data_IF_223260500255
#
_entry.id   IF_223260500255
#
_cell.length_a   1.000
_cell.length_b   1.000
_cell.length_c   1.000
_cell.angle_alpha   90.00
_cell.angle_beta   90.00
_cell.angle_gamma   90.00
#
_symmetry.space_group_name_H-M   'P 1'
#
loop_
_entity.id
_entity.type
_entity.pdbx_description
1 polymer ?
#
# COMPACT_ATOMS: atom_id res chain seq x y z
N UNK A 1 -29.06 -22.53 -3.78
CA UNK A 1 -30.32 -22.10 -4.71
C UNK A 1 -30.91 -22.92 -5.50
N UNK A 2 -32.42 -23.03 -5.31
CA UNK A 2 -33.24 -23.71 -6.47
C UNK A 2 -33.56 -22.11 -6.92
N UNK A 3 -33.63 -21.92 -8.54
CA UNK A 3 -34.29 -21.22 -9.40
C UNK A 3 -35.98 -21.77 -9.47
N UNK A 4 -36.70 -20.84 -8.64
CA UNK A 4 -38.25 -20.93 -8.87
C UNK A 4 -38.59 -20.06 -10.08
N UNK A 5 -39.14 -20.05 -11.11
CA UNK A 5 -39.59 -19.24 -12.42
C UNK A 5 -40.26 -18.29 -11.96
N UNK A 6 -40.03 -17.82 -10.51
CA UNK A 6 -40.53 -16.14 -9.91
C UNK A 6 -38.86 -15.77 -9.51
N UNK A 7 -38.06 -15.53 -10.11
CA UNK A 7 -36.74 -15.15 -9.74
C UNK A 7 -36.50 -14.85 -8.15
N UNK A 8 -37.39 -15.63 -7.39
CA UNK A 8 -37.61 -15.23 -5.63
C UNK A 8 -36.65 -16.36 -5.11
N UNK A 9 -35.58 -15.87 -4.05
CA UNK A 9 -34.57 -16.41 -3.48
C UNK A 9 -35.25 -16.67 -2.01
N UNK A 10 -35.14 -17.72 -1.12
CA UNK A 10 -35.45 -17.30 -0.15
C UNK A 10 -33.78 -17.44 0.76
N UNK A 11 -33.99 -16.55 2.02
CA UNK A 11 -33.20 -16.22 2.60
C UNK A 11 -33.45 -16.87 4.01
N UNK A 12 -32.53 -18.38 4.65
CA UNK A 12 -33.28 -17.91 6.25
C UNK A 12 -32.33 -17.68 7.02
N UNK A 13 -32.28 -16.40 7.99
CA UNK A 13 -31.59 -15.73 8.89
C UNK A 13 -32.04 -16.95 10.24
N UNK A 14 -31.12 -16.69 10.94
CA UNK A 14 -31.31 -16.95 12.42
C UNK A 14 -30.60 -15.56 13.82
N UNK A 15 -31.38 -15.31 14.81
CA UNK A 15 -31.20 -14.39 15.60
C UNK A 15 -29.51 -14.42 16.49
N UNK A 16 -28.92 -13.73 16.97
CA UNK A 16 -27.77 -13.38 17.18
C UNK A 16 -27.50 -14.50 18.24
N UNK A 17 -27.92 -15.20 18.87
CA UNK A 17 -27.71 -16.28 20.11
C UNK A 17 -27.24 -16.94 19.45
N UNK A 18 -27.84 -17.61 18.02
CA UNK A 18 -27.44 -18.65 17.22
C UNK A 18 -26.66 -18.68 16.47
N UNK A 19 -26.31 -17.74 15.74
CA UNK A 19 -25.08 -17.70 15.24
C UNK A 19 -23.37 -17.30 16.40
N UNK A 20 -23.68 -16.99 17.51
CA UNK A 20 -22.60 -16.71 18.37
C UNK A 20 -22.25 -18.37 18.74
N UNK A 21 -23.17 -19.10 18.90
CA UNK A 21 -23.30 -20.27 18.81
C UNK A 21 -22.37 -21.22 18.15
N UNK A 22 -22.82 -20.93 17.09
CA UNK A 22 -22.47 -21.43 15.26
C UNK A 22 -21.14 -20.67 15.28
N UNK A 23 -20.83 -20.09 15.47
CA UNK A 23 -19.44 -19.38 15.56
C UNK A 23 -18.34 -19.71 16.21
N UNK A 24 -18.91 -20.25 17.31
CA UNK A 24 -18.14 -20.86 18.35
C UNK A 24 -17.78 -22.27 18.17
N UNK A 25 -18.75 -22.54 17.68
CA UNK A 25 -18.19 -24.22 17.06
C UNK A 25 -17.59 -23.79 15.67
N UNK A 26 -17.58 -23.27 14.66
CA UNK A 26 -16.79 -23.04 13.78
C UNK A 26 -15.48 -22.60 14.17
N UNK A 27 -15.09 -21.35 15.34
CA UNK A 27 -13.80 -21.58 15.41
C UNK A 27 -12.83 -23.05 16.42
N UNK A 28 -13.81 -23.72 16.78
CA UNK A 28 -13.78 -25.19 17.04
C UNK A 28 -13.27 -26.32 16.07
N UNK A 29 -13.63 -25.98 14.77
CA UNK A 29 -13.20 -27.30 13.77
C UNK A 29 -11.81 -27.27 13.23
N UNK A 30 -10.91 -28.40 13.51
CA UNK A 30 -9.53 -29.34 13.48
C UNK A 30 -8.77 -28.59 12.54
N UNK A 31 -7.73 -28.18 12.46
CA UNK A 31 -6.94 -27.86 11.28
C UNK A 31 -6.55 -28.98 10.20
N UNK A 32 -6.74 -30.45 10.97
CA UNK A 32 -6.78 -31.81 10.08
C UNK A 32 -8.11 -32.09 9.40
N UNK A 33 -8.64 -31.25 9.43
CA UNK A 33 -10.25 -31.47 8.33
C UNK A 33 -9.82 -30.70 7.09
N UNK A 34 -10.23 -31.66 6.25
CA UNK A 34 -9.87 -31.25 4.62
C UNK A 34 -11.02 -29.76 4.28
N UNK A 35 -10.04 -29.25 3.49
CA UNK A 35 -11.09 -27.71 3.27
C UNK A 35 -12.91 -27.88 2.64
N UNK A 36 -13.13 -28.79 1.84
CA UNK A 36 -14.66 -29.47 1.44
C UNK A 36 -15.38 -29.55 2.98
N UNK A 37 -14.94 -29.98 3.76
CA UNK A 37 -15.51 -30.91 5.04
C UNK A 37 -15.81 -29.46 5.88
N UNK A 38 -15.25 -28.46 6.30
CA UNK A 38 -14.21 -27.25 6.78
C UNK A 38 -15.62 -26.50 6.42
N UNK A 39 -15.93 -26.32 5.55
CA UNK A 39 -16.90 -25.41 4.15
C UNK A 39 -18.56 -25.77 4.12
N UNK A 40 -18.63 -27.02 4.26
CA UNK A 40 -19.76 -28.26 4.06
C UNK A 40 -20.33 -27.76 5.70
N UNK A 41 -19.75 -27.82 7.04
CA UNK A 41 -19.86 -27.48 8.26
C UNK A 41 -20.25 -26.11 8.42
N UNK A 42 -19.49 -25.11 7.91
CA UNK A 42 -19.77 -23.67 7.90
C UNK A 42 -21.18 -23.50 6.96
N UNK A 43 -21.38 -23.84 5.82
CA UNK A 43 -22.47 -24.06 5.42
C UNK A 43 -23.70 -24.48 5.72
N UNK A 44 -23.74 -25.25 6.12
CA UNK A 44 -25.31 -26.33 7.11
C UNK A 44 -25.10 -25.62 8.75
N UNK A 45 -24.18 -24.78 9.48
CA UNK A 45 -24.24 -23.66 10.10
C UNK A 45 -24.67 -22.40 10.12
N UNK A 46 -24.30 -21.99 9.36
CA UNK A 46 -25.06 -20.38 8.53
C UNK A 46 -26.04 -20.32 7.43
N UNK A 47 -26.49 -21.60 7.18
CA UNK A 47 -27.09 -21.38 5.78
C UNK A 47 -26.23 -20.89 4.64
N UNK A 48 -26.18 -21.63 3.78
CA UNK A 48 -25.92 -21.34 2.67
C UNK A 48 -25.96 -20.26 1.54
N UNK A 49 -26.89 -19.11 2.28
CA UNK A 49 -27.40 -17.56 2.01
C UNK A 49 -26.42 -16.55 2.47
N UNK A 50 -25.69 -16.74 3.30
CA UNK A 50 -24.41 -15.90 4.00
C UNK A 50 -23.47 -14.98 2.66
N UNK A 51 -23.24 -15.88 1.61
CA UNK A 51 -22.35 -15.29 0.92
C UNK A 51 -22.98 -14.38 -0.81
N UNK A 52 -22.67 -13.34 -0.26
CA UNK A 52 -22.95 -12.10 -1.25
C UNK A 52 -21.91 -12.51 -2.20
N UNK A 53 -21.86 -12.13 -3.62
CA UNK A 53 -20.90 -11.95 -4.58
C UNK A 53 -21.44 -10.84 -5.36
N UNK A 54 -20.60 -9.98 -5.49
CA UNK A 54 -21.13 -8.50 -6.10
C UNK A 54 -20.67 -8.65 -7.64
N UNK A 55 -21.61 -8.47 -8.35
CA UNK A 55 -20.84 -8.23 -9.87
C UNK A 55 -20.42 -6.94 -9.87
N UNK A 56 -19.53 -6.91 -10.41
CA UNK A 56 -18.48 -5.40 -10.98
C UNK A 56 -18.74 -4.99 -12.41
N UNK A 57 -19.16 -4.03 -12.72
CA UNK A 57 -19.25 -3.31 -13.85
C UNK A 57 -17.77 -3.18 -14.67
N UNK A 58 -17.12 -3.70 -15.72
CA UNK A 58 -16.67 -3.96 -16.37
C UNK A 58 -15.02 -2.33 -15.83
N UNK A 59 -15.62 -1.11 -16.97
CA UNK A 59 -15.44 0.02 -15.85
C UNK A 59 -14.57 0.29 -14.45
N UNK A 60 -15.57 -0.30 -13.34
CA UNK A 60 -14.49 -0.01 -11.97
C UNK A 60 -13.49 -1.06 -11.94
N UNK A 61 -13.79 -2.15 -12.58
CA UNK A 61 -12.43 -2.89 -12.40
C UNK A 61 -11.39 -2.47 -13.10
N UNK A 62 -11.78 -2.39 -14.42
CA UNK A 62 -10.76 -1.25 -14.86
C UNK A 62 -9.43 -0.51 -14.36
N UNK A 63 -10.64 0.30 -13.80
CA UNK A 63 -10.00 1.62 -12.70
C UNK A 63 -8.89 1.24 -11.91
N UNK A 64 -9.29 -0.09 -11.22
CA UNK A 64 -8.94 -0.56 -10.08
C UNK A 64 -6.89 -1.36 -10.04
N UNK A 65 -6.46 -0.06 -9.52
CA UNK A 65 -5.23 -0.67 -8.94
C UNK A 65 -4.80 -1.55 -8.19
N UNK A 66 -4.55 -2.46 -8.23
CA UNK A 66 -3.81 -3.57 -7.17
C UNK A 66 -2.15 -3.78 -7.28
N UNK A 67 -1.47 -3.24 -5.89
CA UNK A 67 -0.71 -3.09 -5.18
C UNK A 67 -0.03 -4.40 -4.24
N UNK A 68 1.55 -4.71 -5.04
CA UNK A 68 2.05 -5.48 -3.74
C UNK A 68 3.36 -5.03 -3.55
N UNK A 69 3.90 -5.64 -2.27
CA UNK A 69 4.85 -5.72 -1.73
C UNK A 69 5.60 -6.90 -1.95
N UNK A 70 6.49 -7.04 -2.33
CA UNK A 70 7.78 -8.10 -2.05
C UNK A 70 9.03 -7.83 -1.09
N UNK A 71 9.26 -8.25 0.27
CA UNK A 71 10.38 -8.43 0.77
C UNK A 71 11.66 -9.22 0.16
N UNK A 72 12.89 -8.73 -0.54
CA UNK A 72 13.91 -9.64 -0.90
C UNK A 72 14.22 -10.35 0.57
N UNK A 73 14.34 -11.73 0.45
CA UNK A 73 15.19 -12.11 1.73
C UNK A 73 16.37 -12.26 1.17
N UNK A 74 17.40 -12.76 2.38
CA UNK A 74 19.40 -12.38 1.89
C UNK A 74 19.35 -14.10 1.64
N UNK A 75 20.04 -13.86 0.70
CA UNK A 75 20.40 -14.91 -0.22
C UNK A 75 19.35 -15.54 -1.65
N UNK A 76 17.83 -14.43 -1.33
CA UNK A 76 17.21 -15.02 -2.64
C UNK A 76 17.53 -14.12 -3.82
N UNK A 77 17.51 -15.03 -4.92
CA UNK A 77 17.59 -14.38 -5.92
C UNK A 77 16.06 -13.26 -6.78
N UNK A 78 15.37 -13.04 -7.58
CA UNK A 78 14.97 -12.28 -8.29
C UNK A 78 15.85 -11.96 -9.68
N UNK A 79 15.17 -12.05 -10.74
CA UNK A 79 15.77 -11.63 -11.73
C UNK A 79 14.14 -10.63 -11.62
N UNK A 80 14.90 -9.66 -12.03
CA UNK A 80 14.17 -8.05 -12.50
C UNK A 80 13.29 -8.13 -13.71
N UNK A 81 13.75 -8.98 -14.83
CA UNK A 81 13.56 -9.17 -15.65
C UNK A 81 12.19 -9.57 -16.31
N UNK A 82 11.90 -10.30 -15.46
CA UNK A 82 10.35 -11.53 -15.42
C UNK A 82 9.57 -11.09 -14.65
N UNK A 83 8.80 -10.93 -15.10
CA UNK A 83 6.92 -10.32 -14.88
C UNK A 83 6.63 -11.17 -13.74
N UNK A 84 7.26 -12.65 -13.83
CA UNK A 84 5.97 -13.81 -12.76
C UNK A 84 6.96 -13.88 -11.55
N UNK A 85 8.15 -13.19 -11.19
CA UNK A 85 8.94 -13.01 -10.27
C UNK A 85 8.35 -11.49 -9.22
N UNK A 86 6.73 -11.17 -9.64
CA UNK A 86 6.34 -10.06 -9.05
C UNK A 86 4.88 -10.52 -8.75
N UNK A 87 4.48 -11.98 -9.23
CA UNK A 87 3.22 -11.76 -9.30
C UNK A 87 2.66 -13.21 -8.55
N UNK A 88 3.51 -14.32 -8.37
CA UNK A 88 3.59 -15.19 -7.08
C UNK A 88 4.62 -14.92 -6.22
N UNK A 89 4.09 -15.71 -5.10
CA UNK A 89 5.84 -16.35 -4.28
C UNK A 89 6.61 -17.58 -4.86
N UNK A 90 8.04 -18.00 -5.02
CA UNK A 90 8.54 -19.09 -5.51
C UNK A 90 7.58 -20.10 -5.46
N UNK A 91 7.33 -21.03 -6.09
CA UNK A 91 6.52 -22.48 -5.85
C UNK A 91 7.64 -23.12 -5.03
N UNK A 92 9.03 -23.16 -5.28
CA UNK A 92 9.41 -23.61 -3.96
C UNK A 92 10.61 -22.75 -2.99
N UNK A 93 10.62 -22.53 -1.97
CA UNK A 93 11.96 -21.77 -1.57
C UNK A 93 12.22 -22.85 -0.70
N UNK A 94 13.05 -23.32 -1.06
CA UNK A 94 13.82 -24.65 -0.48
C UNK A 94 13.38 -25.79 -0.88
N UNK A 95 13.26 -26.67 1.23
CA UNK A 95 12.55 -27.34 0.89
C UNK A 95 11.22 -26.99 1.73
N UNK A 96 10.50 -25.67 2.02
CA UNK A 96 9.70 -24.97 2.51
C UNK A 96 8.53 -25.11 1.18
N UNK A 97 7.41 -26.38 1.40
CA UNK A 97 6.72 -25.71 1.47
C UNK A 97 5.62 -24.69 1.74
N UNK A 98 4.93 -23.91 0.41
CA UNK A 98 4.00 -23.08 0.67
C UNK A 98 3.30 -22.76 2.10
N UNK A 99 3.88 -22.29 3.24
CA UNK A 99 2.89 -22.07 4.21
C UNK A 99 1.75 -21.24 4.23
N UNK A 100 0.58 -22.15 4.83
CA UNK A 100 -0.92 -21.63 4.70
C UNK A 100 -0.99 -20.21 4.77
N UNK A 101 -1.89 -19.26 4.31
CA UNK A 101 -2.37 -18.25 4.59
C UNK A 101 -3.98 -17.88 4.89
N UNK A 102 -4.26 -17.28 4.73
CA UNK A 102 -5.61 -16.37 4.83
C UNK A 102 -6.38 -17.01 3.87
N UNK A 103 -5.75 -17.40 2.34
CA UNK A 103 -6.54 -17.36 1.47
C UNK A 103 -5.41 -18.26 0.48
N UNK A 104 -4.53 -18.28 0.75
CA UNK A 104 -3.32 -19.28 0.21
C UNK A 104 -3.34 -20.94 0.79
N UNK A 105 -3.39 -22.20 -0.01
CA UNK A 105 -2.89 -23.21 0.35
C UNK A 105 -2.09 -23.94 -0.09
N UNK A 106 -1.85 -25.06 0.18
CA UNK A 106 -0.51 -25.64 -0.60
C UNK A 106 -1.56 -26.48 -1.83
N UNK A 107 -0.68 -26.21 -2.82
CA UNK A 107 -1.77 -26.81 -4.21
C UNK A 107 -2.24 -25.58 -4.71
N UNK A 108 -2.56 -24.63 -3.95
CA UNK A 108 -3.38 -23.60 -4.28
C UNK A 108 -3.03 -21.84 -4.22
N UNK A 109 -2.16 -21.74 -4.62
CA UNK A 109 -1.71 -20.13 -5.13
C UNK A 109 -2.51 -19.66 -5.17
N UNK A 110 -2.97 -18.08 -4.64
CA UNK A 110 -3.56 -16.62 -4.75
C UNK A 110 -2.34 -15.71 -5.08
N UNK A 111 -2.71 -14.91 -5.77
CA UNK A 111 -2.21 -13.70 -5.94
C UNK A 111 -2.61 -12.63 -4.90
N UNK A 112 -1.70 -12.07 -3.85
CA UNK A 112 -2.21 -11.25 -2.74
C UNK A 112 -2.01 -9.64 -3.16
N UNK A 113 -2.69 -9.16 -3.39
CA UNK A 113 -2.14 -7.54 -3.10
C UNK A 113 -3.49 -7.01 -2.37
N UNK A 114 -3.34 -5.47 -2.70
CA UNK A 114 -4.42 -4.52 -1.84
C UNK A 114 -4.45 -2.92 -2.91
N UNK A 115 -5.28 -2.02 -2.38
CA UNK A 115 -5.61 -1.02 -3.14
C UNK A 115 -4.81 0.02 -2.97
N UNK A 116 -3.93 0.00 -2.01
CA UNK A 116 -2.69 1.06 -2.36
C UNK A 116 -1.40 0.63 -1.80
N UNK A 117 -0.15 1.43 -2.38
CA UNK A 117 1.05 0.78 -2.18
C UNK A 117 1.83 1.00 -0.35
N UNK A 118 1.15 1.85 0.57
CA UNK A 118 1.37 2.12 1.96
C UNK A 118 0.81 0.47 2.71
N UNK A 119 0.07 0.21 2.45
CA UNK A 119 -0.56 -1.03 2.74
C UNK A 119 0.10 -1.94 2.34
N UNK A 120 0.41 -2.28 0.96
CA UNK A 120 1.44 -3.25 1.06
C UNK A 120 2.06 -3.51 1.33
N UNK A 121 3.40 -2.12 1.77
CA UNK A 121 4.31 -2.42 2.51
C UNK A 121 4.55 -2.81 3.99
N UNK A 122 3.11 -2.05 4.72
CA UNK A 122 2.44 -2.69 6.28
C UNK A 122 2.18 -4.22 5.92
N UNK A 123 1.61 -4.87 5.34
CA UNK A 123 1.46 -5.99 4.92
C UNK A 123 2.26 -7.20 5.34
N UNK A 124 3.65 -6.32 4.72
CA UNK A 124 4.91 -7.71 5.07
C UNK A 124 5.93 -6.77 5.80
N UNK A 125 5.57 -5.97 6.16
CA UNK A 125 6.87 -5.35 7.64
C UNK A 125 7.16 -6.09 8.79
N UNK A 126 6.48 -6.89 9.08
CA UNK A 126 6.97 -8.17 9.64
C UNK A 126 8.50 -8.84 9.45
N UNK A 127 8.15 -8.97 7.79
CA UNK A 127 9.81 -9.37 7.30
C UNK A 127 10.75 -8.26 7.10
N UNK A 128 10.31 -6.80 7.14
CA UNK A 128 11.74 -6.04 6.58
C UNK A 128 12.43 -5.56 7.79
N UNK A 129 13.78 -5.54 7.63
CA UNK A 129 14.52 -5.02 8.74
C UNK A 129 14.84 -3.67 8.19
N UNK A 130 14.80 -2.47 8.94
CA UNK A 130 15.34 -0.79 8.70
C UNK A 130 16.48 -1.07 8.06
N UNK A 131 16.83 -0.44 6.77
CA UNK A 131 18.08 -0.48 6.01
C UNK A 131 18.62 -1.05 5.49
N UNK A 132 18.64 -2.22 5.84
CA UNK A 132 18.91 -3.68 5.04
C UNK A 132 18.01 -3.98 4.03
N UNK A 133 16.73 -3.95 4.41
CA UNK A 133 15.30 -5.12 3.55
C UNK A 133 15.58 -3.87 2.01
N UNK A 134 15.50 -4.80 1.18
CA UNK A 134 14.99 -3.78 0.10
C UNK A 134 13.74 -4.79 -0.29
N UNK A 135 12.78 -3.74 -0.51
CA UNK A 135 11.28 -4.12 -1.11
C UNK A 135 10.91 -3.75 -2.57
N UNK A 136 10.45 -4.77 -3.06
CA UNK A 136 10.04 -4.27 -4.91
C UNK A 136 8.38 -4.45 -4.62
N UNK A 137 7.89 -2.74 -4.82
CA UNK A 137 6.48 -2.51 -4.69
C UNK A 137 6.00 -2.34 -6.07
N UNK A 138 5.47 -3.56 -6.63
CA UNK A 138 4.58 -4.05 -7.53
C UNK A 138 2.92 -3.38 -7.68
N UNK A 139 2.88 -2.15 -9.18
CA UNK A 139 1.41 -2.03 -9.06
C UNK A 139 0.78 -3.19 -10.74
N UNK A 140 -0.24 -2.93 -10.36
CA UNK A 140 -1.07 -3.92 -11.48
C UNK A 140 -2.01 -3.18 -11.86
N UNK A 141 -2.72 -3.46 -12.68
CA UNK A 141 -3.77 -2.96 -13.56
C UNK A 141 -4.68 -4.17 -14.32
N UNK A 142 -6.06 -3.92 -14.34
CA UNK A 142 -6.77 -5.36 -14.90
C UNK A 142 -7.40 -4.79 -16.01
N UNK A 143 -7.13 -5.79 -16.90
CA UNK A 143 -7.38 -5.50 -18.53
C UNK A 143 -8.40 -6.75 -18.50
N UNK A 144 -8.80 -6.47 -20.25
CA UNK A 144 -9.48 -7.34 -20.97
C UNK A 144 -10.63 -8.49 -19.91
N UNK A 145 -11.10 -7.85 -19.02
CA UNK A 145 -12.61 -8.47 -18.18
C UNK A 145 -13.54 -8.26 -18.78
N UNK A 146 -14.40 -9.44 -18.26
CA UNK A 146 -15.68 -9.28 -19.30
C UNK A 146 -16.87 -8.66 -18.47
N UNK A 147 -17.66 -8.25 -18.83
CA UNK A 147 -18.56 -6.74 -18.42
C UNK A 147 -18.88 -7.25 -17.32
N UNK A 148 -19.36 -8.74 -16.85
CA UNK A 148 -19.93 -8.73 -15.37
C UNK A 148 -18.82 -10.03 -14.35
N UNK A 149 -18.04 -9.47 -14.66
CA UNK A 149 -16.80 -10.14 -13.48
C UNK A 149 -17.51 -10.04 -11.53
N UNK A 150 -17.58 -11.34 -11.25
CA UNK A 150 -17.69 -11.38 -9.53
C UNK A 150 -16.62 -11.15 -9.04
N UNK A 151 -16.93 -10.22 -7.79
CA UNK A 151 -16.11 -9.95 -6.71
C UNK A 151 -16.83 -10.61 -5.21
N UNK A 152 -16.07 -11.60 -4.29
CA UNK A 152 -16.57 -11.32 -2.88
C UNK A 152 -15.83 -10.64 -1.81
N UNK A 153 -16.94 -9.85 -1.50
CA UNK A 153 -16.59 -9.05 -0.75
C UNK A 153 -16.74 -9.58 0.98
N UNK A 154 -15.71 -9.32 1.85
CA UNK A 154 -15.16 -9.79 3.11
C UNK A 154 -15.17 -9.04 3.97
N UNK A 155 -15.77 -7.67 3.86
CA UNK A 155 -15.87 -6.55 5.19
C UNK A 155 -17.39 -6.18 4.87
N UNK A 156 -18.01 -5.95 5.67
CA UNK A 156 -19.32 -5.19 6.04
C UNK A 156 -19.41 -4.75 7.52
N UNK A 157 -19.20 -3.32 7.59
CA UNK A 157 -19.24 -2.82 8.94
C UNK A 157 -18.12 -2.63 9.78
N UNK A 158 -17.05 -2.68 8.43
CA UNK A 158 -15.97 -1.85 9.05
C UNK A 158 -16.15 -0.60 9.29
N UNK A 159 -15.08 -0.08 10.77
CA UNK A 159 -15.12 1.02 11.04
C UNK A 159 -13.92 1.64 10.00
N UNK A 160 -14.04 2.07 8.81
CA UNK A 160 -13.11 2.59 7.93
C UNK A 160 -13.29 4.28 8.30
N UNK A 161 -11.96 4.64 8.32
CA UNK A 161 -11.67 6.32 8.52
C UNK A 161 -12.91 6.75 7.20
N UNK A 162 -13.59 7.98 7.42
CA UNK A 162 -14.61 8.32 6.36
C UNK A 162 -13.99 9.03 5.69
N UNK A 163 -13.14 9.11 5.15
CA UNK A 163 -11.87 9.56 4.39
C UNK A 163 -11.35 8.70 3.15
N UNK A 164 -10.87 8.12 4.09
CA UNK A 164 -10.15 6.52 3.42
C UNK A 164 -11.24 6.08 2.22
N UNK A 165 -10.00 5.85 1.19
CA UNK A 165 -10.53 4.95 -0.22
C UNK A 165 -11.20 3.73 0.37
N UNK A 166 -10.79 3.30 1.36
CA UNK A 166 -11.70 2.11 1.92
C UNK A 166 -13.26 2.06 1.96
N UNK A 167 -13.41 3.59 3.21
CA UNK A 167 -14.54 4.17 3.15
C UNK A 167 -15.58 3.77 1.91
N UNK A 168 -15.07 4.74 0.82
CA UNK A 168 -15.83 4.86 -0.51
C UNK A 168 -16.03 3.88 -1.17
N UNK A 169 -15.30 2.39 -0.98
CA UNK A 169 -15.65 1.18 -1.77
C UNK A 169 -16.49 0.51 -0.57
N UNK A 170 -16.61 0.89 0.38
CA UNK A 170 -17.76 0.49 1.08
C UNK A 170 -18.82 1.08 1.67
N UNK A 171 -19.19 2.52 1.65
CA UNK A 171 -20.41 2.65 0.95
C UNK A 171 -21.00 2.27 -0.05
N UNK A 172 -20.23 2.11 -1.36
CA UNK A 172 -20.95 1.54 -2.74
C UNK A 172 -21.39 -0.12 -2.23
N UNK A 173 -20.49 -0.94 -1.10
CA UNK A 173 -21.02 -2.24 -1.06
C UNK A 173 -22.08 -2.12 -0.22
N UNK A 174 -22.42 -1.54 0.81
CA UNK A 174 -23.39 -1.11 1.75
C UNK A 174 -24.50 -0.76 1.18
N UNK A 175 -24.48 0.23 0.19
CA UNK A 175 -25.36 0.80 -0.48
C UNK A 175 -26.29 -0.57 -1.31
N UNK A 176 -25.30 -1.25 -1.64
CA UNK A 176 -26.03 -2.41 -3.16
C UNK A 176 -26.63 -3.07 -2.21
N UNK A 177 -26.35 -3.75 -0.95
CA UNK A 177 -26.42 -4.46 0.17
C UNK A 177 -27.95 -3.68 0.37
N UNK A 178 -28.13 -2.47 0.84
CA UNK A 178 -29.15 -1.89 1.46
C UNK A 178 -30.22 -2.06 0.60
N UNK A 179 -30.00 -2.01 -0.90
CA UNK A 179 -30.82 -2.04 -2.36
C UNK A 179 -31.45 -3.50 -2.54
N UNK A 180 -30.57 -4.57 -1.93
CA UNK A 180 -31.14 -5.91 -2.17
C UNK A 180 -31.63 -6.66 -1.22
N UNK A 181 -31.49 -6.03 -0.09
CA UNK A 181 -32.51 -6.27 1.41
C UNK A 181 -33.54 -5.39 1.71
N UNK A 182 -33.85 -4.51 0.79
CA UNK A 182 -34.69 -3.16 1.29
C UNK A 182 -36.23 -4.10 1.77
N UNK A 183 -36.23 -4.96 0.93
CA UNK A 183 -37.71 -5.42 1.64
C UNK A 183 -37.56 -6.72 2.37
N UNK A 184 -36.08 -6.60 3.27
CA UNK A 184 -36.31 -7.78 4.37
C UNK A 184 -36.60 -7.15 5.83
N UNK A 185 -37.53 -7.73 6.42
CA UNK A 185 -37.59 -6.86 7.95
C UNK A 185 -36.55 -6.28 8.98
N UNK A 186 -36.53 -5.69 9.16
CA UNK A 186 -35.26 -4.83 9.63
C UNK A 186 -34.73 -6.26 10.84
N UNK A 187 -35.62 -6.54 11.56
CA UNK A 187 -34.89 -7.83 12.80
C UNK A 187 -34.26 -8.88 11.73
N UNK A 188 -34.44 -9.17 10.77
CA UNK A 188 -33.76 -10.19 9.91
C UNK A 188 -32.73 -9.34 9.30
N UNK A 189 -32.65 -8.37 9.07
CA UNK A 189 -31.68 -7.56 8.39
C UNK A 189 -30.49 -7.16 9.31
N UNK A 190 -30.84 -6.82 10.49
CA UNK A 190 -29.91 -6.61 11.85
C UNK A 190 -29.08 -7.90 11.66
N UNK A 191 -29.77 -9.17 11.77
CA UNK A 191 -29.00 -10.58 12.10
C UNK A 191 -28.35 -10.93 10.88
N UNK A 192 -28.81 -10.35 9.71
CA UNK A 192 -28.06 -11.14 8.59
C UNK A 192 -26.62 -10.23 9.10
N UNK A 193 -26.37 -8.82 9.11
CA UNK A 193 -25.48 -8.34 9.05
C UNK A 193 -24.71 -8.36 9.97
N UNK A 194 -25.03 -8.83 11.21
CA UNK A 194 -24.91 -9.64 12.23
C UNK A 194 -23.38 -11.15 11.93
N UNK A 195 -24.57 -11.81 11.29
CA UNK A 195 -23.56 -13.03 10.56
C UNK A 195 -22.65 -12.93 9.73
N UNK A 196 -22.66 -11.52 8.98
CA UNK A 196 -21.59 -11.60 7.81
C UNK A 196 -20.73 -10.52 8.64
N UNK A 197 -21.29 -9.75 9.64
CA UNK A 197 -19.60 -9.73 10.55
C UNK A 197 -18.68 -10.41 11.03
N UNK A 198 -19.23 -11.83 11.62
CA UNK A 198 -18.78 -12.64 12.47
C UNK A 198 -18.09 -13.78 11.48
N UNK A 199 -18.78 -13.52 10.48
CA UNK A 199 -18.17 -14.32 9.52
C UNK A 199 -16.63 -14.16 8.92
N UNK A 200 -16.26 -12.04 9.07
CA UNK A 200 -15.12 -11.64 8.30
C UNK A 200 -14.27 -11.73 9.61
N UNK A 201 -14.96 -11.74 10.65
CA UNK A 201 -14.00 -12.24 11.66
C UNK A 201 -12.83 -13.20 11.63
N UNK A 202 -13.27 -14.15 11.39
CA UNK A 202 -12.47 -15.57 10.67
C UNK A 202 -11.36 -14.96 9.27
N UNK A 203 -11.40 -14.12 8.57
CA UNK A 203 -10.31 -13.57 8.02
C UNK A 203 -9.60 -12.39 8.76
N UNK A 204 -9.98 -11.96 9.70
CA UNK A 204 -9.13 -11.05 10.65
C UNK A 204 -8.67 -11.49 11.77
N UNK A 205 -8.91 -12.31 11.58
CA UNK A 205 -8.06 -13.23 13.46
C UNK A 205 -6.44 -13.10 13.38
N UNK A 206 -5.68 -12.69 14.57
CA UNK A 206 -4.42 -12.59 14.64
C UNK A 206 -3.66 -13.73 14.55
N UNK A 207 -2.19 -13.82 14.29
CA UNK A 207 -1.32 -14.84 14.76
C UNK A 207 -1.79 -16.39 14.36
N UNK A 208 -2.07 -15.93 12.81
CA UNK A 208 -2.56 -17.60 11.83
C UNK A 208 -3.38 -18.20 12.61
N UNK A 209 -3.94 -18.03 13.86
CA UNK A 209 -5.18 -18.53 14.70
C UNK A 209 -6.60 -18.29 13.53
N UNK A 210 -6.78 -19.84 12.80
CA UNK A 210 -7.97 -20.25 11.81
C UNK A 210 -7.73 -20.01 10.45
N UNK A 211 -6.23 -19.95 10.11
CA UNK A 211 -5.86 -19.48 8.48
C UNK A 211 -6.73 -20.83 8.09
N UNK A 212 -6.42 -22.19 8.38
CA UNK A 212 -7.33 -23.28 7.61
C UNK A 212 -9.09 -22.78 7.75
N UNK A 213 -9.58 -22.04 8.63
CA UNK A 213 -10.78 -21.90 8.38
C UNK A 213 -11.06 -20.89 6.84
N UNK A 214 -10.19 -19.44 7.20
CA UNK A 214 -10.29 -18.55 5.93
C UNK A 214 -9.90 -19.35 4.65
N UNK A 215 -8.81 -19.59 4.43
CA UNK A 215 -7.97 -20.84 3.75
C UNK A 215 -9.28 -21.55 2.76
N UNK A 216 -10.30 -22.18 3.96
CA UNK A 216 -10.78 -23.07 3.34
C UNK A 216 -11.84 -22.48 2.45
N UNK A 217 -12.73 -21.04 3.10
CA UNK A 217 -13.96 -20.40 2.46
C UNK A 217 -13.27 -20.42 1.52
N UNK A 218 -11.85 -19.65 1.03
CA UNK A 218 -11.32 -18.82 -0.17
C UNK A 218 -11.28 -19.91 -1.24
N UNK A 219 -10.97 -21.34 -0.76
CA UNK A 219 -10.85 -22.46 -1.59
C UNK A 219 -12.24 -22.71 -2.25
N UNK A 220 -13.55 -22.77 -1.03
CA UNK A 220 -14.91 -22.98 -1.58
C UNK A 220 -15.12 -21.92 -2.96
N UNK A 221 -14.66 -20.27 -2.49
CA UNK A 221 -15.22 -19.79 -3.56
C UNK A 221 -14.84 -19.51 -5.21
N UNK A 222 -12.91 -20.13 -4.93
CA UNK A 222 -12.64 -20.48 -6.11
C UNK A 222 -12.86 -21.54 -6.53
N UNK A 223 -13.20 -22.66 -5.93
CA UNK A 223 -13.54 -23.97 -6.85
C UNK A 223 -14.70 -24.38 -7.28
N UNK A 224 -15.12 -24.28 -5.84
CA UNK A 224 -16.82 -24.80 -6.11
C UNK A 224 -17.77 -23.71 -6.61
N UNK A 225 -17.36 -22.49 -6.49
CA UNK A 225 -18.25 -21.39 -7.28
C UNK A 225 -18.35 -21.92 -8.72
N UNK A 226 -16.60 -21.71 -8.97
CA UNK A 226 -16.59 -21.84 -10.42
C UNK A 226 -16.75 -23.55 -11.27
N UNK A 227 -16.93 -24.31 -10.56
CA UNK A 227 -17.76 -25.84 -10.94
C UNK A 227 -19.60 -25.32 -10.96
N UNK A 228 -20.11 -24.60 -10.01
CA UNK A 228 -21.06 -24.28 -10.29
C UNK A 228 -21.59 -23.05 -11.62
N UNK A 229 -20.45 -22.92 -12.21
CA UNK A 229 -20.44 -21.79 -13.11
C UNK A 229 -20.70 -20.38 -12.50
N UNK A 230 -20.10 -19.99 -11.43
CA UNK A 230 -20.57 -18.91 -11.08
C UNK A 230 -18.73 -18.24 -10.57
N UNK A 231 -18.32 -17.36 -11.41
CA UNK A 231 -16.99 -17.20 -11.28
C UNK A 231 -16.53 -16.23 -10.74
N UNK A 232 -16.15 -15.71 -9.45
CA UNK A 232 -15.82 -15.26 -8.48
C UNK A 232 -14.33 -15.38 -8.18
N UNK A 233 -13.30 -14.49 -9.57
CA UNK A 233 -11.84 -14.74 -9.30
C UNK A 233 -11.01 -13.70 -8.40
N UNK A 234 -12.24 -12.71 -7.08
CA UNK A 234 -11.66 -11.80 -6.39
C UNK A 234 -12.19 -12.04 -5.11
N UNK A 235 -11.85 -11.96 -4.31
CA UNK A 235 -12.07 -11.97 -3.21
C UNK A 235 -11.30 -11.13 -2.62
N UNK A 236 -12.26 -9.70 -1.74
CA UNK A 236 -11.58 -8.29 -0.98
C UNK A 236 -11.69 -8.37 0.29
N UNK A 237 -11.00 -8.37 1.29
CA UNK A 237 -11.15 -8.64 2.38
C UNK A 237 -10.30 -7.51 3.73
N UNK A 238 -10.47 -7.40 4.60
CA UNK A 238 -9.61 -5.74 5.50
C UNK A 238 -8.16 -6.49 5.39
N UNK A 239 -7.66 -5.49 5.48
CA UNK A 239 -6.28 -5.45 6.52
C UNK A 239 -5.88 -5.36 7.58
N UNK A 240 -5.52 -6.52 8.05
CA UNK A 240 -5.12 -6.48 9.65
C UNK A 240 -4.03 -6.03 9.83
N UNK A 241 -3.53 -5.49 9.27
CA UNK A 241 -1.71 -4.87 9.67
C UNK A 241 -1.83 -3.50 9.66
N UNK A 242 -2.81 -2.82 9.13
CA UNK A 242 -3.77 -1.61 8.95
C UNK A 242 -4.71 -1.57 10.09
N UNK A 243 -5.06 -2.27 10.89
CA UNK A 243 -6.28 -2.47 11.76
C UNK A 243 -7.72 -1.89 11.26
N UNK A 244 -7.57 -2.68 9.99
CA UNK A 244 -8.85 -2.95 8.99
C UNK A 244 -9.37 -1.52 8.49
N UNK A 245 -8.55 -0.84 8.11
CA UNK A 245 -8.77 0.61 7.48
C UNK A 245 -8.47 0.56 6.19
N UNK A 246 -7.84 -0.46 5.62
CA UNK A 246 -7.85 -0.74 4.42
C UNK A 246 -8.18 -1.94 3.79
N UNK A 247 -8.04 -2.15 2.63
CA UNK A 247 -8.44 -3.00 1.48
C UNK A 247 -7.18 -4.18 1.31
N UNK A 248 -7.57 -5.21 1.27
CA UNK A 248 -6.59 -6.64 0.67
C UNK A 248 -7.44 -7.26 -0.45
N UNK A 249 -6.22 -8.17 -1.23
CA UNK A 249 -7.11 -8.39 -2.33
C UNK A 249 -6.29 -10.11 -2.43
N UNK A 250 -7.22 -10.91 -2.82
CA UNK A 250 -6.44 -12.34 -3.04
C UNK A 250 -7.46 -12.73 -4.14
N UNK A 251 -6.09 -13.08 -5.36
CA UNK A 251 -7.02 -13.32 -6.34
C UNK A 251 -6.72 -14.24 -6.94
N UNK A 252 -7.34 -14.99 -7.87
CA UNK A 252 -7.42 -16.39 -8.31
C UNK A 252 -5.81 -16.66 -9.64
N UNK A 253 -5.10 -17.66 -9.76
CA UNK A 253 -4.46 -17.35 -10.50
C UNK A 253 -4.50 -17.29 -11.58
N UNK A 254 -5.45 -18.36 -12.18
CA UNK A 254 -5.60 -18.09 -14.00
C UNK A 254 -6.28 -16.62 -14.12
N UNK A 255 -6.97 -15.74 -13.16
CA UNK A 255 -7.36 -14.56 -13.55
C UNK A 255 -6.64 -13.69 -13.66
N UNK A 256 -5.31 -14.29 -12.56
CA UNK A 256 -4.13 -12.92 -12.89
C UNK A 256 -3.19 -13.40 -13.44
N UNK A 257 -3.02 -14.09 -13.95
CA UNK A 257 -2.84 -14.79 -15.83
C UNK A 257 -3.21 -13.97 -16.53
N UNK A 258 -4.44 -14.22 -17.20
CA UNK A 258 -5.50 -13.62 -18.06
C UNK A 258 -5.62 -11.93 -17.99
N UNK A 259 -5.84 -11.34 -16.57
CA UNK A 259 -6.28 -10.09 -16.57
C UNK A 259 -5.44 -9.22 -15.92
N UNK A 260 -4.78 -9.54 -15.28
CA UNK A 260 -3.20 -8.53 -14.61
C UNK A 260 -2.43 -8.22 -15.36
N UNK A 261 -2.04 -6.53 -15.47
CA UNK A 261 -1.01 -6.59 -16.11
C UNK A 261 0.07 -6.17 -15.19
N UNK A 262 1.38 -6.17 -15.05
CA UNK A 262 2.18 -5.52 -14.58
C UNK A 262 2.42 -4.15 -14.99
N UNK A 263 2.17 -3.13 -14.17
CA UNK A 263 2.54 -1.83 -14.67
C UNK A 263 3.32 -1.09 -14.63
N UNK A 264 4.08 -1.00 -13.28
CA UNK A 264 4.97 -0.76 -12.54
C UNK A 264 5.73 -1.44 -10.91
N UNK A 265 7.55 -1.30 -11.47
CA UNK A 265 7.92 -1.76 -10.00
C UNK A 265 8.89 -0.64 -9.34
N UNK A 266 8.57 -0.62 -8.23
CA UNK A 266 9.50 0.28 -7.22
C UNK A 266 10.00 -0.15 -6.46
N UNK A 267 11.86 -0.73 -7.30
CA UNK A 267 12.25 -1.01 -6.17
C UNK A 267 12.93 -0.22 -4.91
N UNK A 268 12.79 -0.12 -3.61
CA UNK A 268 12.83 0.81 -2.51
C UNK A 268 13.68 0.17 -1.44
N UNK A 269 14.92 0.67 -0.23
CA UNK A 269 14.95 0.68 0.95
C UNK A 269 14.38 1.11 1.94
N UNK A 270 13.67 0.11 2.75
CA UNK A 270 12.88 0.77 3.79
C UNK A 270 13.92 1.56 4.80
N UNK A 271 13.78 2.35 5.43
CA UNK A 271 14.73 2.99 6.31
C UNK A 271 13.73 3.10 7.52
N UNK A 272 12.81 3.17 8.03
CA UNK A 272 12.19 3.57 8.75
C UNK A 272 10.39 3.44 9.01
N UNK A 273 9.93 2.76 10.00
CA UNK A 273 8.11 1.90 9.99
C UNK A 273 8.18 2.53 11.26
N UNK A 274 7.60 3.62 11.57
CA UNK A 274 6.93 4.27 12.81
C UNK A 274 5.35 4.01 12.96
N UNK A 275 5.12 3.75 13.87
CA UNK A 275 3.32 4.19 13.92
C UNK A 275 2.78 4.41 12.55
N UNK A 276 2.96 3.31 11.72
CA UNK A 276 2.21 3.08 10.32
C UNK A 276 3.33 3.88 9.06
N UNK A 277 3.80 5.41 9.27
CA UNK A 277 4.57 6.13 8.82
C UNK A 277 5.74 5.27 8.33
N UNK A 278 6.17 5.29 6.91
CA UNK A 278 7.08 4.47 6.01
C UNK A 278 7.76 5.63 5.54
N UNK A 279 9.02 5.45 5.82
CA UNK A 279 10.02 6.10 5.13
C UNK A 279 11.15 5.11 4.73
N UNK A 280 11.44 5.38 3.17
CA UNK A 280 12.18 4.72 2.35
C UNK A 280 12.97 5.36 1.24
N UNK A 281 13.99 4.91 0.71
CA UNK A 281 14.85 5.33 0.16
C UNK A 281 14.70 4.91 -1.91
N UNK A 282 14.24 5.03 -2.99
CA UNK A 282 14.33 4.97 -3.75
C UNK A 282 15.28 4.44 -4.61
N UNK A 283 15.44 3.39 -5.02
CA UNK A 283 16.54 2.65 -5.53
C UNK A 283 16.55 2.87 -7.34
N UNK A 284 15.37 2.26 -7.73
CA UNK A 284 14.74 1.89 -8.82
C UNK A 284 13.56 2.21 -9.32
N UNK A 285 13.01 2.55 -10.27
CA UNK A 285 11.86 2.18 -10.40
C UNK A 285 11.94 1.77 -12.25
N UNK A 286 10.85 0.43 -12.33
CA UNK A 286 10.58 -0.29 -13.82
C UNK A 286 9.16 0.24 -14.06
N UNK A 287 9.11 0.41 -15.35
CA UNK A 287 7.93 0.34 -16.35
C UNK A 287 8.03 -0.55 -17.23
N UNK A 288 6.93 -1.30 -17.00
CA UNK A 288 6.89 -2.35 -18.49
C UNK A 288 5.72 -1.88 -19.18
N UNK A 289 6.49 -2.30 -20.33
CA UNK A 289 6.31 -1.57 -21.21
C UNK A 289 5.70 -3.10 -22.60
N UNK A 290 4.99 -3.00 -23.68
CA UNK A 290 4.78 -4.11 -24.23
C UNK A 290 5.53 -5.73 -23.07
N UNK A 291 4.67 -6.26 -22.23
CA UNK A 291 5.25 -7.30 -21.34
C UNK A 291 7.14 -7.49 -21.14
N UNK A 292 7.58 -6.12 -21.76
CA UNK A 292 9.40 -6.14 -20.99
C UNK A 292 9.15 -4.88 -19.99
N UNK A 293 10.06 -5.10 -19.02
CA UNK A 293 10.58 -4.61 -17.85
C UNK A 293 11.58 -3.34 -18.19
N UNK A 294 11.74 -2.11 -18.17
CA UNK A 294 12.52 -1.18 -18.60
C UNK A 294 12.62 -0.36 -16.96
N UNK A 295 13.77 -0.78 -16.78
CA UNK A 295 14.45 0.15 -15.18
C UNK A 295 15.03 0.96 -15.59
N UNK A 296 14.32 2.46 -15.40
CA UNK A 296 14.69 3.50 -15.17
C UNK A 296 15.41 4.15 -13.59
N UNK A 297 17.10 4.62 -13.82
CA UNK A 297 17.10 5.45 -12.81
C UNK A 297 16.36 6.65 -12.52
N UNK A 298 16.59 6.90 -11.18
CA UNK A 298 16.12 7.91 -10.68
C UNK A 298 16.92 9.37 -10.85
N UNK A 299 16.54 10.11 -11.94
CA UNK A 299 17.40 11.31 -12.44
C UNK A 299 17.05 12.99 -11.60
N UNK A 300 17.81 13.27 -11.17
CA UNK A 300 17.21 14.48 -9.92
C UNK A 300 17.73 15.83 -10.87
N UNK A 301 17.11 16.40 -11.37
CA UNK A 301 17.70 18.14 -11.98
C UNK A 301 17.34 19.08 -11.04
N UNK A 302 18.14 19.66 -10.76
CA UNK A 302 18.11 21.05 -9.87
C UNK A 302 17.41 21.51 -11.02
N UNK A 303 16.50 22.43 -11.09
CA UNK A 303 15.96 23.13 -12.62
C UNK A 303 16.35 24.51 -11.92
N UNK A 304 15.69 25.20 -10.83
CA UNK A 304 16.42 26.70 -10.27
C UNK A 304 16.11 26.40 -8.80
N UNK A 305 17.07 27.26 -7.76
CA UNK A 305 17.42 27.30 -6.72
C UNK A 305 16.70 28.48 -6.27
N UNK A 306 15.75 28.81 -5.61
CA UNK A 306 15.09 30.69 -5.87
C UNK A 306 15.89 31.27 -4.39
N UNK A 307 16.93 31.84 -5.07
CA UNK A 307 18.08 32.76 -4.03
C UNK A 307 17.05 33.53 -3.19
N UNK A 308 16.25 34.21 -3.40
CA UNK A 308 15.22 34.93 -3.05
C UNK A 308 14.61 34.21 -1.51
N UNK A 309 14.61 33.04 -1.58
CA UNK A 309 14.50 32.32 -0.58
C UNK A 309 15.36 31.59 0.47
N UNK A 310 16.45 31.89 -0.02
CA UNK A 310 17.88 31.45 1.02
C UNK A 310 17.66 32.42 2.02
N UNK A 311 17.61 31.72 3.71
CA UNK A 311 17.69 32.20 4.60
C UNK A 311 18.84 31.91 5.21
N UNK A 312 19.54 32.60 6.20
CA UNK A 312 20.97 32.43 6.76
C UNK A 312 20.70 32.40 8.23
N UNK A 313 20.87 31.03 8.41
CA UNK A 313 20.96 31.07 10.05
C UNK A 313 22.45 31.38 11.28
N UNK A 314 21.86 31.91 11.92
CA UNK A 314 22.79 32.25 13.19
C UNK A 314 22.49 31.34 13.93
N UNK A 315 23.03 30.22 15.02
CA UNK A 315 22.73 29.79 16.01
C UNK A 315 23.34 30.55 17.14
N UNK A 316 22.85 31.25 17.89
CA UNK A 316 23.37 32.13 19.09
C UNK A 316 22.70 31.30 20.58
N UNK A 317 24.41 30.46 20.90
CA UNK A 317 23.15 29.60 21.99
C UNK A 317 22.35 29.69 23.06
N UNK A 318 22.00 31.33 23.34
CA UNK A 318 21.38 31.46 24.12
C UNK A 318 19.92 32.45 23.53
N UNK A 319 20.00 32.25 22.38
CA UNK A 319 18.64 33.26 22.10
C UNK A 319 17.73 32.17 20.62
N UNK A 320 16.49 32.54 21.11
CA UNK A 320 15.63 32.02 19.94
C UNK A 320 16.40 32.01 18.71
N UNK A 321 16.28 30.75 17.71
CA UNK A 321 16.45 31.14 16.16
C UNK A 321 15.84 32.23 15.77
N UNK A 322 17.06 33.54 15.25
CA UNK A 322 16.61 34.34 14.62
C UNK A 322 16.97 34.09 13.34
N UNK A 323 15.93 34.76 12.16
CA UNK A 323 16.10 34.72 10.96
C UNK A 323 16.64 35.66 9.94
N UNK A 324 17.67 35.66 9.52
CA UNK A 324 18.39 36.81 8.92
C UNK A 324 17.59 36.36 7.53
N UNK A 325 17.32 37.12 6.71
CA UNK A 325 16.41 37.00 4.71
C UNK A 325 17.96 38.02 4.57
N UNK A 326 18.75 37.48 4.16
CA UNK A 326 19.94 38.55 3.29
C UNK A 326 19.22 37.98 1.60
N UNK A 327 19.28 39.36 1.29
CA UNK A 327 19.15 40.19 0.08
C UNK A 327 20.14 39.37 -0.77
N UNK A 328 20.17 39.56 -2.27
CA UNK A 328 21.05 39.03 -3.28
C UNK A 328 22.40 39.76 -3.03
N UNK A 329 22.00 40.97 -2.84
CA UNK A 329 23.29 41.87 -2.88
C UNK A 329 24.25 42.03 -1.28
N UNK A 330 23.94 41.68 -0.22
CA UNK A 330 24.35 41.70 0.71
C UNK A 330 25.77 40.91 0.78
N UNK A 331 26.57 42.09 1.28
CA UNK A 331 27.87 41.26 0.97
C UNK A 331 28.21 40.52 2.95
N UNK A 332 28.65 38.91 2.37
CA UNK A 332 29.18 38.53 3.49
C UNK A 332 30.21 38.38 3.52
N UNK A 333 30.97 37.73 4.96
CA UNK A 333 31.92 38.13 5.50
C UNK A 333 32.51 36.74 5.62
N UNK A 334 33.85 35.98 5.44
CA UNK A 334 34.59 34.96 4.96
C UNK A 334 35.25 35.09 6.30
N UNK A 335 36.77 35.94 5.98
CA UNK A 335 37.60 35.70 7.20
C UNK A 335 38.16 37.16 7.52
N UNK A 336 38.03 38.02 7.02
CA UNK A 336 38.65 39.74 7.15
C UNK A 336 37.52 40.95 6.70
N UNK A 337 37.65 41.83 7.19
CA UNK A 337 37.12 42.83 6.06
C UNK A 337 37.44 43.11 4.83
N UNK A 338 38.16 42.89 4.15
CA UNK A 338 38.53 42.77 2.77
C UNK A 338 38.32 41.37 2.46
N UNK A 339 38.09 40.73 2.45
CA UNK A 339 37.16 39.21 1.79
C UNK A 339 35.72 39.04 1.86
N UNK A 340 34.95 39.85 0.87
CA UNK A 340 33.87 39.79 1.14
C UNK A 340 33.14 38.82 -0.08
N UNK A 341 32.09 38.33 -0.27
CA UNK A 341 31.27 37.75 -1.25
C UNK A 341 30.32 38.24 -1.11
N UNK A 342 29.00 38.09 -2.34
CA UNK A 342 28.02 38.36 -2.74
C UNK A 342 27.04 36.83 -2.18
N UNK A 343 25.84 37.11 -1.27
CA UNK A 343 25.54 36.18 -0.39
C UNK A 343 25.44 34.98 -2.05
N UNK A 344 24.69 35.52 -2.77
CA UNK A 344 24.28 34.72 -4.05
C UNK A 344 25.94 33.66 -4.44
N UNK A 345 26.84 34.43 -4.60
CA UNK A 345 28.48 33.22 -5.22
C UNK A 345 28.57 32.84 -3.66
N UNK A 346 28.68 33.18 -2.54
CA UNK A 346 28.65 32.15 -1.63
C UNK A 346 27.81 31.06 -1.97
N UNK A 347 26.36 30.86 -2.09
CA UNK A 347 24.96 30.04 -2.24
C UNK A 347 25.48 29.15 -3.16
N UNK A 348 26.11 29.77 -4.24
CA UNK A 348 25.87 29.13 -5.46
C UNK A 348 27.43 27.91 -6.14
N UNK A 349 28.33 28.69 -4.60
CA UNK A 349 29.56 27.51 -4.59
C UNK A 349 29.31 26.64 -3.76
N UNK A 350 28.64 26.65 -2.69
CA UNK A 350 28.02 26.03 -1.46
C UNK A 350 27.85 24.47 -2.21
N UNK A 351 26.54 25.05 -2.84
CA UNK A 351 25.51 24.01 -4.06
C UNK A 351 26.08 23.35 -4.78
N UNK A 352 27.28 23.98 -5.45
CA UNK A 352 27.99 22.94 -6.40
C UNK A 352 28.95 21.91 -5.94
N UNK A 353 29.11 22.36 -4.52
CA UNK A 353 29.94 21.39 -3.44
C UNK A 353 28.74 20.44 -2.94
N UNK A 354 27.69 20.68 -2.33
CA UNK A 354 26.27 19.93 -2.05
C UNK A 354 25.35 19.67 -3.20
N UNK A 355 25.69 19.56 -3.91
CA UNK A 355 24.59 19.14 -5.22
C UNK A 355 24.43 17.67 -5.03
N UNK A 356 25.77 16.67 -5.40
CA UNK A 356 25.82 15.98 -5.11
C UNK A 356 24.93 15.28 -3.70
N UNK A 357 24.95 15.22 -2.54
CA UNK A 357 24.81 15.72 -0.79
C UNK A 357 23.04 15.95 -0.96
N UNK A 358 22.96 17.04 -1.94
CA UNK A 358 21.26 17.56 -1.97
C UNK A 358 21.02 16.36 -2.71
N UNK A 359 21.32 16.19 -4.15
CA UNK A 359 20.42 15.01 -4.92
C UNK A 359 20.15 13.08 -3.86
N UNK A 360 21.51 12.98 -3.07
CA UNK A 360 21.49 12.22 -2.17
C UNK A 360 20.50 12.62 -1.15
N UNK A 361 20.27 13.35 -0.15
CA UNK A 361 18.81 13.50 1.08
C UNK A 361 17.93 13.40 0.28
N UNK A 362 17.61 13.81 -1.17
CA UNK A 362 16.53 14.13 -1.81
C UNK A 362 16.02 12.56 -2.28
N UNK A 363 16.78 11.99 -3.02
CA UNK A 363 16.88 10.44 -3.39
C UNK A 363 16.44 9.50 -1.67
N UNK A 364 16.74 10.03 -0.74
CA UNK A 364 16.16 9.31 0.33
C UNK A 364 14.77 9.54 1.11
N UNK A 365 14.65 10.82 0.52
CA UNK A 365 13.35 11.33 1.24
C UNK A 365 12.09 11.61 0.67
N UNK A 366 11.84 10.83 -0.53
CA UNK A 366 10.98 10.81 -1.36
C UNK A 366 8.86 10.35 -0.74
N UNK A 367 8.44 11.04 -0.17
CA UNK A 367 7.12 10.15 -0.01
C UNK A 367 6.57 9.32 -0.95
N UNK A 368 5.49 7.94 -0.20
CA UNK A 368 5.35 7.39 -1.49
C UNK A 368 4.38 7.58 -2.47
N UNK A 369 3.70 8.99 -1.95
CA UNK A 369 2.34 9.68 -3.02
C UNK A 369 2.75 10.06 -4.40
N UNK A 370 3.92 10.62 -4.63
CA UNK A 370 4.13 11.34 -5.83
C UNK A 370 4.91 11.40 -6.72
N UNK A 371 4.83 10.04 -6.93
CA UNK A 371 6.02 8.86 -8.09
C UNK A 371 5.13 8.83 -9.03
N UNK A 372 5.06 10.21 -9.97
CA UNK A 372 4.47 10.06 -11.44
C UNK A 372 6.05 9.85 -12.67
N UNK A 373 5.76 9.81 -13.67
CA UNK A 373 6.60 9.80 -14.23
C UNK A 373 7.57 11.47 -14.38
N UNK A 374 7.19 12.03 -13.95
CA UNK A 374 7.88 13.70 -13.73
C UNK A 374 6.88 14.14 -12.17
N UNK A 375 7.41 14.48 -11.23
CA UNK A 375 7.21 15.67 -10.37
C UNK A 375 8.49 16.80 -10.14
N UNK A 376 7.64 17.51 -9.82
CA UNK A 376 7.94 18.75 -9.32
C UNK A 376 8.16 19.16 -7.70
N UNK A 377 9.00 19.11 -6.91
CA UNK A 377 8.96 19.04 -5.44
C UNK A 377 9.56 20.01 -5.26
N UNK A 378 8.96 20.60 -3.94
CA UNK A 378 9.58 21.87 -3.22
C UNK A 378 10.44 21.27 -1.81
N UNK A 379 11.76 21.68 -1.93
CA UNK A 379 12.60 21.47 -0.63
C UNK A 379 13.01 22.34 -0.04
N UNK A 380 12.38 22.21 1.62
CA UNK A 380 12.91 22.99 2.79
C UNK A 380 14.32 22.84 2.87
N UNK A 381 15.64 22.76 2.59
CA UNK A 381 17.16 22.22 3.11
C UNK A 381 17.77 22.94 3.92
N UNK A 382 18.34 22.26 5.08
CA UNK A 382 19.45 23.33 6.12
C UNK A 382 20.38 22.74 5.46
N UNK A 383 21.27 23.49 4.82
CA UNK A 383 22.57 23.41 4.85
C UNK A 383 24.01 23.70 6.03
N UNK A 384 24.80 23.27 6.92
CA UNK A 384 26.05 23.90 7.66
C UNK A 384 26.69 24.50 6.43
N UNK A 385 27.56 25.23 7.14
CA UNK A 385 28.30 26.10 6.51
C UNK A 385 29.62 24.98 7.37
N UNK A 386 30.45 24.53 6.48
CA UNK A 386 31.79 24.18 6.81
C UNK A 386 32.98 25.04 7.01
N UNK A 387 32.62 26.38 7.13
CA UNK A 387 33.52 27.58 7.76
C UNK A 387 32.82 28.36 8.34
N UNK A 388 33.34 29.51 9.32
CA UNK A 388 32.86 29.72 10.10
C UNK A 388 32.93 31.52 9.42
N UNK A 389 31.40 31.14 9.00
CA UNK A 389 31.10 32.80 7.99
C UNK A 389 30.19 33.24 9.08
N UNK A 390 30.51 35.01 8.59
CA UNK A 390 29.93 35.82 9.43
C UNK A 390 29.04 36.94 8.75
N UNK A 391 27.51 37.54 9.15
CA UNK A 391 26.96 38.68 8.42
C UNK A 391 27.31 39.50 9.52
N UNK A 392 27.93 40.65 9.24
CA UNK A 392 27.94 42.20 9.41
C UNK A 392 26.93 43.01 9.56
N UNK A 393 25.92 42.53 10.55
CA UNK A 393 24.67 43.31 10.81
C UNK A 393 25.66 44.48 11.89
N UNK A 394 25.50 45.91 11.56
CA UNK A 394 25.28 47.12 11.71
C UNK A 394 26.31 47.34 12.98
N UNK A 395 26.78 46.44 14.12
CA UNK A 395 27.44 46.77 15.32
C UNK A 395 28.40 45.29 15.80
N UNK A 396 27.98 44.28 14.99
CA UNK A 396 28.07 42.61 15.63
C UNK A 396 28.38 41.55 14.81
N UNK A 397 29.84 40.94 14.44
CA UNK A 397 29.50 39.63 13.55
C UNK A 397 28.89 38.52 14.19
N UNK A 398 27.72 37.68 13.63
CA UNK A 398 27.39 37.02 14.40
C UNK A 398 28.00 35.57 13.26
N UNK A 399 28.48 35.17 13.81
CA UNK A 399 28.82 33.11 13.12
C UNK A 399 27.22 32.77 12.47
N UNK A 400 27.69 32.19 11.30
CA UNK A 400 26.31 31.41 9.95
C UNK A 400 26.66 29.98 10.42
N UNK A 401 26.10 29.12 11.05
CA UNK A 401 25.83 28.06 10.99
C UNK A 401 25.32 27.05 9.93
N UNK A 402 24.00 28.02 9.90
CA UNK A 402 23.40 26.97 8.51
C UNK A 402 22.68 27.72 7.24
N UNK A 403 22.57 27.20 5.84
CA UNK A 403 21.91 28.11 5.02
C UNK A 403 20.67 27.21 4.70
N UNK A 404 19.50 28.30 4.61
CA UNK A 404 18.14 27.13 4.25
C UNK A 404 17.91 27.75 3.31
N UNK A 405 17.45 26.55 2.09
CA UNK A 405 17.33 26.62 0.75
C UNK A 405 15.61 26.40 0.18
N UNK A 406 15.11 27.30 -0.61
CA UNK A 406 14.24 26.29 -1.15
C UNK A 406 14.13 26.07 -2.57
N UNK A 407 14.44 24.84 -2.82
CA UNK A 407 14.90 24.45 -4.27
C UNK A 407 13.76 23.91 -4.84
N UNK A 408 13.71 24.22 -5.55
CA UNK A 408 12.57 23.32 -6.82
C UNK A 408 13.20 22.41 -7.98
N UNK A 409 12.94 21.01 -7.63
CA UNK A 409 13.99 19.81 -8.09
C UNK A 409 12.95 19.25 -8.93
N UNK A 410 13.08 18.77 -10.15
CA UNK A 410 12.20 17.93 -10.73
C UNK A 410 13.24 16.79 -10.57
N UNK A 411 12.07 15.76 -10.53
CA UNK A 411 12.19 14.33 -9.93
C UNK A 411 11.98 13.21 -11.60
N UNK A 412 13.08 13.24 -12.77
CA UNK A 412 12.22 12.43 -13.73
C UNK A 412 12.78 11.09 -13.39
N UNK A 413 11.95 9.73 -14.03
CA UNK A 413 12.81 8.86 -14.04
C UNK A 413 13.33 9.02 -15.64
N UNK A 414 14.37 8.23 -15.89
CA UNK A 414 15.02 8.43 -17.49
C UNK A 414 15.66 6.74 -17.66
#
# INVERSE_FOLDING_TARGET
MQRNDSNTFTIRVFNKEYYDKAFDEIRKIPISWFPSRITEFIRKKLSSNIFLVNPLEKETLTSLLVYRARVLKKGEQVDENKVSHFSYPPKKIGDRILAMGRANRIGQQVFYGTIDKHTAIIEVSDNIIENDSIVYISTWEIKDVEKHTNMKVLFSGLSVDKDSYAAVFMRMVENNFNKAFQNMPEPHRTNFYYAQKKYQELFTSTGKKFYHISSSIVHDVFVRYLKQKVNVPIIAYPSVAKKKESINFAIRKDFVDSHLRLKQIDKVRVTSIKNEEITFTGLKRAIVKDGKIVWLKLDVQIEDINYKSVSLYTEVPEEPKRFVHVQDNEKLLCCCDKHFFSAKHYVENMLKLTTEQIIHKLTHSIPIADFDEKATLKYHMAIPTQQDIFIKTTEKMNPIYFIGLNINCNLEYR
#
